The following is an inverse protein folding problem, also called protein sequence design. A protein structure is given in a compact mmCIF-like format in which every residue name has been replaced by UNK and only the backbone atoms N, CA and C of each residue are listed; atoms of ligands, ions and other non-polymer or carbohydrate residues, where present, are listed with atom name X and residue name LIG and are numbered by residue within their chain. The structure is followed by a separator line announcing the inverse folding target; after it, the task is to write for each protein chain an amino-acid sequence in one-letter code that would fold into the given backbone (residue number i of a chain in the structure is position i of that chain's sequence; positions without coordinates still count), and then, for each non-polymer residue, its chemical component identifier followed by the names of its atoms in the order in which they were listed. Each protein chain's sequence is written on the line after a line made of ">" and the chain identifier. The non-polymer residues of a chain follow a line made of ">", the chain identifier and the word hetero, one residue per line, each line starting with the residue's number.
data_IF_342601275163
#
_entry.id   IF_342601275163
#
_cell.length_a   1.000
_cell.length_b   1.000
_cell.length_c   1.000
_cell.angle_alpha   90.00
_cell.angle_beta   90.00
_cell.angle_gamma   90.00
#
_symmetry.space_group_name_H-M   'P 1'
#
loop_
_entity.id
_entity.type
_entity.pdbx_description
1 polymer ?
#
# COMPACT_ATOMS: atom_id res chain seq x y z
N UNK A 1 23.98 13.96 -23.15
CA UNK A 1 23.60 13.13 -21.80
C UNK A 1 24.31 11.87 -21.52
N UNK A 2 24.48 11.29 -20.81
CA UNK A 2 24.82 9.32 -20.40
C UNK A 2 23.04 9.13 -20.38
N UNK A 3 22.32 9.69 -20.42
CA UNK A 3 20.92 9.36 -20.39
C UNK A 3 19.92 9.82 -21.68
N UNK A 4 19.27 9.08 -22.27
CA UNK A 4 17.94 9.51 -23.30
C UNK A 4 16.83 8.92 -22.84
N UNK A 5 15.63 9.93 -22.54
CA UNK A 5 14.32 9.51 -22.45
C UNK A 5 13.60 9.55 -23.84
N UNK A 6 13.15 8.60 -24.54
CA UNK A 6 12.46 8.33 -25.29
C UNK A 6 10.60 7.81 -25.02
N UNK A 7 9.83 8.58 -25.31
CA UNK A 7 8.70 9.30 -24.89
C UNK A 7 7.61 9.27 -26.28
N UNK A 8 7.18 8.07 -26.53
CA UNK A 8 6.25 8.41 -28.31
C UNK A 8 5.09 9.29 -27.51
N UNK A 9 4.67 10.18 -28.58
CA UNK A 9 3.18 11.15 -28.39
C UNK A 9 2.40 10.22 -27.79
N UNK A 10 1.37 10.66 -27.55
CA UNK A 10 -0.22 10.15 -26.85
C UNK A 10 0.07 8.86 -26.03
N UNK A 11 1.27 8.68 -25.33
CA UNK A 11 1.45 7.79 -23.94
C UNK A 11 1.58 8.44 -23.08
N UNK A 12 1.40 7.68 -21.98
CA UNK A 12 1.46 7.65 -20.31
C UNK A 12 2.56 9.18 -19.67
N UNK A 13 3.54 9.11 -20.55
CA UNK A 13 4.81 10.02 -20.23
C UNK A 13 4.53 11.27 -21.43
N UNK A 14 3.99 11.12 -22.05
CA UNK A 14 3.80 12.04 -23.53
C UNK A 14 2.53 12.49 -23.68
N UNK A 15 1.49 13.48 -22.86
CA UNK A 15 0.40 13.44 -23.33
C UNK A 15 -0.02 14.43 -23.97
N UNK A 16 -1.15 13.89 -25.20
CA UNK A 16 -1.49 15.14 -25.60
C UNK A 16 -2.53 16.11 -25.45
N UNK A 17 -2.55 17.10 -25.66
CA UNK A 17 -3.57 17.84 -25.45
C UNK A 17 -5.00 17.68 -26.15
N UNK A 18 -6.26 17.38 -25.90
CA UNK A 18 -6.80 17.41 -24.35
C UNK A 18 -6.29 16.65 -23.10
N UNK A 19 -5.83 15.66 -23.61
CA UNK A 19 -5.52 14.41 -22.66
C UNK A 19 -4.58 15.23 -21.88
N UNK A 20 -4.66 15.01 -20.61
CA UNK A 20 -3.91 15.15 -19.30
C UNK A 20 -3.65 14.25 -18.39
N UNK A 21 -2.35 13.74 -18.35
CA UNK A 21 -2.06 13.02 -17.11
C UNK A 21 -1.72 13.83 -15.58
N UNK A 22 -2.12 13.07 -14.29
CA UNK A 22 -1.53 13.95 -13.57
C UNK A 22 -0.05 13.44 -13.27
N UNK A 23 0.38 14.52 -13.40
CA UNK A 23 1.96 14.44 -12.69
C UNK A 23 2.93 13.66 -12.00
N UNK A 24 2.48 13.64 -10.63
CA UNK A 24 2.71 12.65 -9.65
C UNK A 24 2.73 11.26 -9.95
N UNK A 25 1.66 11.11 -10.53
CA UNK A 25 1.33 9.22 -10.79
C UNK A 25 2.48 9.21 -11.57
N UNK A 26 2.17 9.96 -13.21
CA UNK A 26 3.15 9.56 -13.78
C UNK A 26 4.57 9.56 -13.63
N UNK A 27 5.85 10.02 -12.45
CA UNK A 27 6.55 10.08 -12.41
C UNK A 27 7.05 8.93 -11.26
N UNK A 28 5.66 8.48 -10.00
CA UNK A 28 5.32 7.09 -9.38
C UNK A 28 5.74 6.01 -10.41
N UNK A 29 4.92 5.54 -11.11
CA UNK A 29 5.13 4.91 -12.32
C UNK A 29 6.40 4.80 -13.11
N UNK A 30 6.98 6.17 -13.09
CA UNK A 30 7.93 5.95 -14.15
C UNK A 30 9.31 5.75 -13.19
N UNK A 31 9.32 6.17 -11.73
CA UNK A 31 10.01 5.02 -10.65
C UNK A 31 9.98 3.87 -10.47
N UNK A 32 8.93 3.33 -10.33
CA UNK A 32 8.90 2.06 -10.53
C UNK A 32 9.45 0.90 -11.40
N UNK A 33 9.33 1.59 -12.90
CA UNK A 33 9.41 0.80 -13.75
C UNK A 33 10.87 0.87 -14.12
N UNK A 34 11.90 2.18 -13.60
CA UNK A 34 13.25 2.35 -13.37
C UNK A 34 13.25 1.34 -13.05
N UNK A 35 12.98 1.25 -11.23
CA UNK A 35 13.39 0.75 -10.19
C UNK A 35 13.24 -0.90 -11.10
N UNK A 36 12.42 -1.69 -11.29
CA UNK A 36 12.23 -2.65 -11.65
C UNK A 36 13.05 -3.18 -12.68
N UNK A 37 13.48 -2.30 -13.92
CA UNK A 37 14.67 -2.81 -14.58
C UNK A 37 15.97 -2.97 -14.28
N UNK A 38 15.85 -2.00 -13.36
CA UNK A 38 17.71 -1.73 -12.60
C UNK A 38 17.81 -3.34 -11.42
N UNK A 39 16.43 -3.50 -11.19
CA UNK A 39 17.15 -4.44 -10.24
C UNK A 39 17.14 -5.96 -10.98
N UNK A 40 17.31 -5.84 -12.57
CA UNK A 40 18.05 -7.15 -12.90
C UNK A 40 19.48 -6.93 -13.19
N UNK A 41 19.87 -5.21 -12.87
CA UNK A 41 21.48 -5.73 -12.57
C UNK A 41 22.29 -5.52 -11.36
N UNK A 42 21.68 -4.87 -10.43
CA UNK A 42 21.35 -3.81 -8.93
C UNK A 42 20.92 -4.97 -7.74
N UNK A 43 21.55 -5.29 -6.76
CA UNK A 43 20.69 -5.94 -5.81
C UNK A 43 20.23 -5.05 -4.70
N UNK A 44 20.78 -3.93 -4.70
CA UNK A 44 20.32 -2.38 -3.76
C UNK A 44 19.02 -1.71 -3.78
N UNK A 45 18.48 -2.05 -5.53
CA UNK A 45 17.45 -2.11 -5.76
C UNK A 45 16.31 -2.45 -5.00
N UNK A 46 15.23 -1.97 -4.19
CA UNK A 46 14.15 -1.96 -3.64
C UNK A 46 12.98 -3.06 -4.39
N UNK A 47 12.45 -3.91 -3.97
CA UNK A 47 11.34 -4.28 -4.45
C UNK A 47 10.16 -3.25 -4.49
N UNK A 48 8.58 -3.77 -5.16
CA UNK A 48 8.14 -2.51 -5.06
C UNK A 48 7.22 -1.96 -3.92
N UNK A 49 6.67 -0.59 -4.04
CA UNK A 49 6.36 -0.27 -3.43
C UNK A 49 4.32 -0.53 -3.44
N UNK A 50 3.64 -0.15 -2.63
CA UNK A 50 2.28 -0.51 -2.22
C UNK A 50 1.84 0.81 -3.65
N UNK A 51 2.54 0.84 -4.38
CA UNK A 51 1.78 1.52 -5.29
C UNK A 51 1.70 2.96 -5.41
N UNK A 52 0.76 4.03 -6.06
CA UNK A 52 0.90 5.32 -5.85
C UNK A 52 0.20 5.86 -4.61
N UNK A 53 0.03 6.70 -4.52
CA UNK A 53 -0.75 7.77 -2.91
C UNK A 53 -1.78 7.22 -3.03
N UNK A 54 -2.31 6.24 -2.43
CA UNK A 54 -3.91 6.15 -2.75
C UNK A 54 -4.99 6.78 -1.81
N UNK A 55 -4.52 8.02 -1.96
CA UNK A 55 -5.71 8.89 -1.43
C UNK A 55 -7.07 9.32 -1.78
N UNK A 56 -7.30 10.15 -1.58
CA UNK A 56 -9.34 10.73 -1.69
C UNK A 56 -9.32 12.12 -1.67
N UNK A 57 -9.61 12.69 -2.30
CA UNK A 57 -10.29 14.10 -1.78
C UNK A 57 -12.03 14.12 -1.76
N UNK A 58 -12.15 15.42 -0.35
CA UNK A 58 -13.37 15.19 -0.04
C UNK A 58 -13.98 16.47 -0.11
N UNK A 59 -14.98 17.38 -0.72
CA UNK A 59 -15.14 18.82 -0.71
C UNK A 59 -17.05 18.91 -0.79
N UNK A 60 -17.16 20.01 -0.18
CA UNK A 60 -18.36 20.42 0.08
C UNK A 60 -18.36 21.87 0.75
N UNK A 61 -20.07 22.05 1.33
CA UNK A 61 -19.62 23.30 2.15
C UNK A 61 -19.67 22.75 4.08
N UNK A 62 -18.23 23.65 4.67
CA UNK A 62 -18.81 22.95 5.74
C UNK A 62 -19.86 22.62 7.00
N UNK A 63 -20.37 21.95 7.22
CA UNK A 63 -21.40 22.05 8.23
C UNK A 63 -21.60 23.22 9.21
N UNK A 64 -20.67 22.78 9.88
CA UNK A 64 -20.40 24.14 11.16
C UNK A 64 -20.63 25.63 10.90
N UNK A 65 -19.47 25.47 9.99
CA UNK A 65 -19.29 27.49 9.16
C UNK A 65 -20.15 27.83 8.51
N UNK A 66 -20.35 26.70 7.57
CA UNK A 66 -20.75 27.75 6.09
C UNK A 66 -19.83 28.13 5.13
N UNK A 67 -18.82 27.77 5.09
CA UNK A 67 -17.67 27.63 4.24
C UNK A 67 -17.44 26.29 3.58
N UNK A 68 -17.03 26.99 2.11
CA UNK A 68 -16.71 26.00 0.92
C UNK A 68 -15.14 25.06 1.72
N UNK A 69 -15.15 23.93 1.75
CA UNK A 69 -13.90 23.05 1.97
C UNK A 69 -13.59 22.63 0.89
N UNK A 70 -12.20 22.18 0.68
CA UNK A 70 -11.67 21.09 -0.03
C UNK A 70 -10.54 20.62 0.56
N UNK A 71 -10.69 19.70 1.07
CA UNK A 71 -9.29 18.63 1.55
C UNK A 71 -8.99 17.50 0.44
N UNK A 72 -7.66 17.10 0.67
CA UNK A 72 -6.49 15.73 0.02
C UNK A 72 -6.23 15.26 1.27
N UNK A 73 -6.05 13.97 1.04
CA UNK A 73 -5.32 12.95 1.72
C UNK A 73 -4.65 11.95 0.72
N UNK A 74 -3.60 12.24 1.07
CA UNK A 74 -2.93 11.10 0.66
C UNK A 74 -2.81 9.83 1.52
N UNK A 75 -2.70 8.33 0.98
CA UNK A 75 -2.48 7.83 2.22
C UNK A 75 -0.78 6.99 2.21
N UNK A 76 -0.51 6.72 3.42
CA UNK A 76 0.65 5.57 3.16
C UNK A 76 0.84 4.28 2.97
N UNK A 77 1.57 4.05 2.53
CA UNK A 77 2.01 2.22 1.54
C UNK A 77 2.49 1.91 2.35
N UNK A 78 3.30 0.50 2.10
CA UNK A 78 3.84 0.15 2.12
C UNK A 78 4.90 -0.08 1.23
N UNK A 79 6.28 0.25 1.47
CA UNK A 79 7.50 0.28 1.02
C UNK A 79 7.91 -1.39 0.55
N UNK A 80 8.72 -1.49 -0.48
CA UNK A 80 9.56 -1.92 -1.25
C UNK A 80 10.57 -3.13 0.07
N UNK A 81 10.95 -4.50 0.33
CA UNK A 81 11.86 -4.37 1.14
C UNK A 81 13.03 -4.48 -0.01
N UNK A 82 13.97 -4.35 0.89
CA UNK A 82 15.35 -4.44 0.23
C UNK A 82 16.39 -5.94 0.31
N UNK A 83 17.54 -5.77 -0.16
CA UNK A 83 18.60 -7.06 0.30
C UNK A 83 18.70 -6.66 1.62
N UNK A 84 18.89 -5.28 2.74
CA UNK A 84 19.44 -5.77 3.69
C UNK A 84 17.92 -5.40 4.98
N UNK A 85 16.87 -5.26 4.19
CA UNK A 85 16.37 -4.66 5.30
C UNK A 85 14.25 -4.69 4.78
N UNK A 86 13.76 -5.18 5.65
CA UNK A 86 11.92 -5.38 5.84
C UNK A 86 12.06 -3.80 4.88
N UNK A 87 10.62 -3.50 4.21
CA UNK A 87 9.78 -2.35 3.98
C UNK A 87 9.35 -1.64 5.30
N UNK A 88 9.50 -0.43 4.88
CA UNK A 88 8.70 0.77 5.88
C UNK A 88 7.28 0.44 5.91
N UNK A 89 6.14 0.27 6.86
CA UNK A 89 5.40 0.55 7.02
C UNK A 89 4.56 1.65 6.76
N UNK A 90 3.15 1.60 6.46
CA UNK A 90 2.77 3.34 5.90
C UNK A 90 3.34 4.27 5.89
N UNK A 91 4.25 4.38 4.43
CA UNK A 91 4.76 5.95 4.24
C UNK A 91 4.29 6.01 3.52
N UNK A 92 4.44 7.24 2.84
CA UNK A 92 4.14 7.94 1.64
C UNK A 92 5.22 7.13 0.22
N UNK A 93 5.20 7.57 -0.82
CA UNK A 93 5.48 6.61 -2.28
C UNK A 93 7.04 7.31 -1.76
N UNK A 94 8.43 6.54 -2.39
CA UNK A 94 9.71 6.49 -2.17
C UNK A 94 10.05 8.07 -2.91
N UNK A 95 9.34 8.06 -4.26
CA UNK A 95 9.70 9.60 -4.93
C UNK A 95 8.19 10.71 -4.51
N UNK A 96 7.99 10.63 -3.41
CA UNK A 96 7.23 11.69 -2.82
C UNK A 96 7.54 11.42 -0.86
N UNK A 97 8.61 11.03 -0.71
CA UNK A 97 8.95 10.42 0.75
C UNK A 97 8.42 11.93 1.62
N UNK A 98 9.14 12.83 1.65
CA UNK A 98 8.88 14.10 2.46
C UNK A 98 7.86 14.37 2.63
N UNK A 99 6.00 14.00 2.36
CA UNK A 99 4.73 14.42 2.60
C UNK A 99 4.54 13.29 3.59
N UNK A 100 3.88 13.78 4.74
CA UNK A 100 3.42 13.63 5.76
C UNK A 100 1.56 13.11 5.71
N UNK A 101 1.25 11.87 6.23
CA UNK A 101 -0.21 12.44 6.64
C UNK A 101 -1.25 13.44 7.29
N UNK A 102 -1.81 14.16 7.12
CA UNK A 102 -2.55 15.05 7.59
C UNK A 102 -3.23 14.28 8.84
N UNK A 103 -3.20 14.95 9.96
CA UNK A 103 -3.49 14.43 11.32
C UNK A 103 -5.25 14.06 11.24
N UNK A 104 -5.89 13.15 12.33
CA UNK A 104 -7.38 13.11 12.01
C UNK A 104 -7.95 14.31 12.01
N UNK A 105 -7.29 14.97 13.62
CA UNK A 105 -8.13 15.53 14.38
C UNK A 105 -8.39 17.03 13.26
N UNK A 106 -7.49 17.49 12.40
CA UNK A 106 -7.05 18.25 11.24
C UNK A 106 -8.19 18.54 10.10
N UNK A 107 -8.36 16.97 10.03
CA UNK A 107 -9.30 16.64 8.70
C UNK A 107 -10.57 16.91 9.13
N UNK A 108 -10.89 15.86 10.29
CA UNK A 108 -12.46 16.34 10.83
C UNK A 108 -12.78 17.70 11.26
N UNK A 109 -11.86 18.55 11.59
CA UNK A 109 -12.18 19.78 11.97
C UNK A 109 -12.72 20.98 10.54
N UNK A 110 -11.59 20.80 9.43
CA UNK A 110 -11.68 21.24 8.48
C UNK A 110 -12.63 21.18 7.41
N UNK A 111 -13.05 19.72 7.49
CA UNK A 111 -14.31 19.13 6.40
C UNK A 111 -15.43 18.37 7.33
N UNK A 112 -16.00 17.61 6.64
CA UNK A 112 -17.64 16.74 6.50
C UNK A 112 -17.22 15.56 6.98
N UNK A 113 -16.31 15.21 7.41
CA UNK A 113 -15.24 14.31 7.56
C UNK A 113 -15.68 13.52 8.94
N UNK A 114 -15.61 12.34 9.25
CA UNK A 114 -15.13 11.42 10.20
C UNK A 114 -14.49 10.52 10.57
N UNK A 115 -13.00 9.78 10.93
CA UNK A 115 -12.69 8.45 11.11
C UNK A 115 -13.38 7.56 11.57
N UNK A 116 -13.81 6.59 11.48
CA UNK A 116 -14.10 5.77 12.43
C UNK A 116 -12.96 4.54 12.58
N UNK A 117 -11.84 4.55 11.83
CA UNK A 117 -10.74 3.76 11.81
C UNK A 117 -9.33 4.27 10.94
N UNK A 118 -8.38 3.89 11.82
CA UNK A 118 -7.18 4.21 10.99
C UNK A 118 -5.88 3.32 11.73
N UNK A 119 -5.90 2.44 11.05
CA UNK A 119 -4.76 0.77 11.44
C UNK A 119 -3.89 0.35 10.29
N UNK A 120 -2.44 0.00 10.83
CA UNK A 120 -2.16 -1.06 9.70
C UNK A 120 -2.73 -2.30 9.12
N UNK A 121 -2.67 -2.74 7.78
CA UNK A 121 -3.34 -3.69 7.47
C UNK A 121 -2.17 -4.98 7.87
N UNK A 122 -3.11 -6.01 8.23
CA UNK A 122 -2.27 -7.36 8.50
C UNK A 122 -2.18 -7.88 7.22
N UNK A 123 -1.42 -8.67 7.28
CA UNK A 123 -1.02 -9.59 5.86
C UNK A 123 -0.70 -8.84 3.83
N UNK A 124 -1.14 -7.45 4.77
CA UNK A 124 -0.73 -6.73 3.15
C UNK A 124 0.44 -6.56 2.65
N UNK A 125 1.76 -6.69 2.89
CA UNK A 125 3.26 -6.98 2.55
C UNK A 125 3.25 -8.21 1.97
N UNK A 126 3.96 -7.86 0.96
CA UNK A 126 4.54 -9.58 0.14
C UNK A 126 5.76 -9.81 1.50
N UNK A 127 5.58 -11.37 1.00
CA UNK A 127 6.55 -11.87 2.18
C UNK A 127 7.94 -12.10 1.38
N UNK A 128 9.22 -12.43 2.18
CA UNK A 128 10.30 -12.31 1.74
C UNK A 128 11.45 -12.58 3.06
N UNK A 129 12.94 -13.11 2.85
CA UNK A 129 13.17 -13.15 3.79
C UNK A 129 13.79 -11.53 4.49
N UNK A 130 13.15 -10.32 3.82
CA UNK A 130 12.99 -9.25 4.31
C UNK A 130 11.42 -9.11 3.71
N UNK A 131 10.31 -8.96 4.55
CA UNK A 131 9.35 -8.48 4.42
C UNK A 131 9.27 -7.09 3.77
N UNK A 132 7.89 -6.93 2.63
CA UNK A 132 8.18 -5.50 2.46
C UNK A 132 7.08 -4.73 3.70
N UNK A 133 6.81 -3.88 3.28
CA UNK A 133 6.31 -2.60 4.47
C UNK A 133 4.61 -2.96 4.53
N UNK A 134 3.55 -2.84 5.52
CA UNK A 134 2.41 -2.95 5.46
C UNK A 134 1.25 -1.71 5.02
N UNK A 135 0.49 -1.58 4.64
CA UNK A 135 -0.15 -0.83 4.78
C UNK A 135 -1.24 -0.18 5.34
N UNK A 136 -1.93 1.20 5.19
CA UNK A 136 -3.35 1.47 6.05
C UNK A 136 -4.59 1.19 5.06
N UNK A 137 -5.73 0.90 6.66
CA UNK A 137 -6.78 0.65 6.38
C UNK A 137 -7.26 2.13 7.16
N UNK A 138 -7.84 2.71 5.95
CA UNK A 138 -8.64 4.12 7.06
C UNK A 138 -10.13 3.72 6.49
N UNK A 139 -11.07 3.72 7.75
CA UNK A 139 -12.72 4.27 7.33
C UNK A 139 -12.87 5.69 7.58
N UNK A 140 -13.87 6.06 6.80
CA UNK A 140 -14.51 7.07 7.29
C UNK A 140 -15.91 7.51 6.93
N UNK A 141 -16.43 8.20 7.91
CA UNK A 141 -18.05 8.46 7.42
C UNK A 141 -18.30 9.84 7.46
N UNK A 142 -19.20 10.43 6.42
CA UNK A 142 -19.72 12.14 6.64
C UNK A 142 -20.86 12.16 7.35
N UNK A 143 -20.58 13.33 8.73
CA UNK A 143 -21.77 14.28 9.24
C UNK A 143 -22.02 15.14 8.35
N UNK A 144 -21.80 15.56 6.98
CA UNK A 144 -23.01 16.23 6.07
C UNK A 144 -22.73 15.82 4.47
N UNK A 145 -23.65 15.85 3.83
CA UNK A 145 -23.29 15.89 2.31
C UNK A 145 -22.27 16.48 1.98
N UNK A 146 -21.61 15.61 1.07
CA UNK A 146 -20.26 15.66 0.69
C UNK A 146 -20.01 15.28 -0.36
N UNK A 147 -18.63 15.84 -2.01
CA UNK A 147 -19.00 15.11 -3.05
C UNK A 147 -16.66 14.75 -2.22
N UNK A 148 -17.36 13.16 -3.20
CA UNK A 148 -15.39 12.66 -2.70
C UNK A 148 -14.91 12.18 -4.26
N UNK A 149 -13.92 12.20 -4.28
CA UNK A 149 -13.18 11.82 -5.42
C UNK A 149 -12.06 10.63 -4.90
N UNK A 150 -12.17 9.33 -5.17
CA UNK A 150 -11.47 8.07 -5.14
C UNK A 150 -9.82 8.58 -6.24
N UNK A 151 -9.21 8.25 -5.59
CA UNK A 151 -7.84 8.63 -6.24
C UNK A 151 -7.02 7.15 -6.06
N UNK A 152 -7.56 5.38 -6.85
CA UNK A 152 -6.83 4.65 -6.50
C UNK A 152 -6.45 4.02 -7.79
N UNK A 153 -5.26 3.88 -7.61
CA UNK A 153 -4.83 3.20 -8.86
C UNK A 153 -3.71 1.65 -8.26
N UNK A 154 -3.29 0.76 -8.98
CA UNK A 154 -2.96 -0.61 -8.49
C UNK A 154 -4.00 -1.39 -8.06
N UNK A 155 -5.22 -0.96 -8.38
CA UNK A 155 -6.51 -2.29 -8.22
C UNK A 155 -6.45 -3.40 -8.79
N UNK A 156 -6.08 -3.88 -9.65
CA UNK A 156 -6.16 -4.52 -10.83
C UNK A 156 -4.67 -5.22 -11.07
N UNK A 157 -3.81 -4.95 -10.45
CA UNK A 157 -1.95 -5.40 -10.51
C UNK A 157 -1.78 -5.15 -9.09
N UNK A 158 -0.91 -5.96 -8.28
CA UNK A 158 -0.42 -6.03 -7.70
C UNK A 158 1.15 -5.37 -7.53
N UNK A 159 2.15 -5.34 -6.55
CA UNK A 159 3.44 -4.55 -6.92
C UNK A 159 4.12 -6.23 -7.60
N UNK A 160 5.52 -6.49 -6.86
CA UNK A 160 6.05 -7.38 -7.52
C UNK A 160 7.06 -7.35 -6.05
N UNK A 161 7.50 -8.60 -5.81
CA UNK A 161 8.82 -8.82 -4.86
C UNK A 161 9.88 -9.41 -5.97
N UNK A 162 11.07 -9.52 -5.40
CA UNK A 162 12.44 -9.64 -5.94
C UNK A 162 13.37 -11.01 -5.28
N UNK A 163 13.97 -11.72 -5.80
CA UNK A 163 14.81 -12.68 -5.58
C UNK A 163 14.04 -14.01 -4.72
N UNK A 164 13.12 -13.95 -5.51
CA UNK A 164 11.97 -15.01 -4.33
C UNK A 164 10.87 -15.11 -3.90
N UNK A 165 11.21 -12.90 -3.18
CA UNK A 165 9.94 -12.71 -2.55
C UNK A 165 8.99 -12.47 -3.17
N UNK A 166 7.53 -12.31 -2.41
CA UNK A 166 6.06 -12.43 -2.83
C UNK A 166 6.18 -11.07 -2.93
N UNK A 167 4.69 -10.94 -3.97
CA UNK A 167 4.00 -9.78 -4.71
C UNK A 167 3.19 -8.83 -3.16
N UNK A 168 2.84 -7.31 -2.88
CA UNK A 168 2.13 -6.84 -2.22
C UNK A 168 0.52 -7.30 -2.56
N UNK A 169 0.00 -6.62 -1.47
CA UNK A 169 -1.68 -6.54 -1.71
C UNK A 169 -1.87 -5.48 -2.32
N UNK A 170 -3.05 -5.18 -3.30
CA UNK A 170 -3.94 -4.22 -3.98
C UNK A 170 -4.28 -3.30 -3.14
N UNK A 171 -4.08 -1.78 -3.69
CA UNK A 171 -4.84 -0.57 -3.05
C UNK A 171 -6.78 -0.55 -3.37
N UNK A 172 -7.32 -0.81 -2.68
CA UNK A 172 -8.61 -0.96 -2.46
C UNK A 172 -9.55 0.09 -2.09
N UNK A 173 -10.74 0.79 -2.28
CA UNK A 173 -11.52 1.33 -2.19
C UNK A 173 -13.08 1.00 -2.03
N UNK A 174 -14.36 0.77 -1.33
CA UNK A 174 -14.83 0.24 -1.29
C UNK A 174 -16.07 1.71 -0.54
N UNK A 175 -17.08 2.30 -1.64
CA UNK A 175 -17.72 3.54 -1.10
C UNK A 175 -19.38 2.26 -0.65
N UNK A 176 -20.07 3.10 0.41
CA UNK A 176 -21.26 2.19 0.89
C UNK A 176 -21.18 1.05 1.11
N UNK A 177 -19.79 0.31 2.46
CA UNK A 177 -19.50 -0.65 2.46
C UNK A 177 -20.94 -1.46 3.50
N UNK A 178 -20.95 -2.76 3.09
CA UNK A 178 -22.23 -3.44 3.49
C UNK A 178 -23.74 -2.83 3.23
N UNK A 179 -23.76 -2.07 2.37
CA UNK A 179 -24.93 -2.12 1.77
C UNK A 179 -24.96 -2.24 0.68
N UNK A 180 -26.82 -2.23 -0.03
CA UNK A 180 -27.31 -2.47 -1.68
C UNK A 180 -26.52 -1.94 -2.54
N UNK A 181 -25.85 -1.13 -2.03
CA UNK A 181 -25.27 0.05 -2.93
C UNK A 181 -23.13 -0.35 -3.00
N UNK A 182 -22.80 -1.28 -2.30
CA UNK A 182 -21.76 -1.54 -1.70
C UNK A 182 -20.98 -1.53 -3.48
N UNK A 183 -20.10 -0.80 -3.30
CA UNK A 183 -18.96 -0.56 -5.00
C UNK A 183 -17.83 -0.69 -4.30
N UNK A 184 -17.02 -1.56 -5.06
CA UNK A 184 -15.46 -1.08 -5.28
C UNK A 184 -15.27 -0.39 -6.03
N UNK A 185 -14.21 0.71 -5.68
CA UNK A 185 -14.31 1.92 -6.90
C UNK A 185 -12.34 1.99 -7.03
N UNK A 186 -11.86 2.44 -8.02
CA UNK A 186 -10.69 2.90 -8.60
C UNK A 186 -10.45 4.32 -8.64
N UNK A 187 -10.33 5.19 -9.69
CA UNK A 187 -10.75 6.47 -10.11
C UNK A 187 -12.10 6.91 -10.11
N UNK A 188 -12.94 7.51 -9.39
CA UNK A 188 -14.24 7.12 -9.16
C UNK A 188 -14.53 8.70 -7.91
N UNK A 189 -15.62 9.33 -8.85
CA UNK A 189 -16.27 10.56 -8.68
C UNK A 189 -17.79 10.66 -8.24
N UNK A 190 -17.93 10.97 -6.63
CA UNK A 190 -19.42 10.75 -6.45
C UNK A 190 -19.89 11.46 -5.08
N UNK A 191 -21.09 11.54 -5.04
CA UNK A 191 -21.85 12.52 -3.55
C UNK A 191 -22.07 11.39 -2.78
N UNK A 192 -21.73 11.88 -1.25
CA UNK A 192 -21.56 10.86 -0.38
C UNK A 192 -22.87 11.57 0.49
N UNK A 193 -23.86 10.81 0.81
CA UNK A 193 -25.12 11.53 1.48
C UNK A 193 -24.58 11.69 3.44
N UNK A 194 -24.98 12.47 4.44
CA UNK A 194 -24.55 12.52 5.70
C UNK A 194 -25.25 11.03 6.44
N UNK A 195 -24.30 10.55 7.44
CA UNK A 195 -24.43 9.09 7.33
C UNK A 195 -23.57 7.89 6.64
N UNK A 196 -23.43 8.09 5.38
CA UNK A 196 -22.64 7.26 4.30
C UNK A 196 -21.46 6.85 4.91
N UNK A 197 -20.71 6.04 4.06
CA UNK A 197 -19.25 5.71 4.74
C UNK A 197 -18.79 5.16 3.72
N UNK A 198 -17.41 5.35 3.28
CA UNK A 198 -16.47 4.13 2.68
C UNK A 198 -15.36 3.90 3.63
N UNK A 199 -14.80 2.91 3.16
CA UNK A 199 -13.55 2.36 3.40
C UNK A 199 -12.54 2.24 2.71
N UNK A 200 -11.09 2.99 2.82
CA UNK A 200 -9.69 2.93 1.68
C UNK A 200 -8.59 1.99 2.94
N UNK A 201 -8.02 1.15 1.30
CA UNK A 201 -6.83 0.27 1.43
C UNK A 201 -5.73 0.39 1.09
N UNK A 202 -4.83 0.83 1.61
CA UNK A 202 -3.31 0.95 0.62
C UNK A 202 -2.77 -0.14 0.95
N UNK A 203 -1.73 -0.58 -0.51
CA UNK A 203 -1.33 -1.90 -0.64
C UNK A 203 -0.08 -2.10 0.07
N UNK A 204 0.87 -2.80 0.88
CA UNK A 204 1.92 -3.21 1.10
C UNK A 204 2.67 -2.73 0.50
N UNK A 205 4.09 -3.33 0.38
CA UNK A 205 5.69 -3.27 -0.77
C UNK A 205 5.68 -4.69 -0.82
N UNK A 206 6.62 -4.99 -1.48
CA UNK A 206 7.06 -6.50 -2.00
C UNK A 206 8.24 -6.97 -1.28
N UNK A 207 8.36 -7.98 -0.82
CA UNK A 207 9.25 -8.76 -0.44
C UNK A 207 10.28 -8.64 -1.10
N UNK A 208 11.51 -9.23 -0.80
CA UNK A 208 13.08 -9.70 -0.96
C UNK A 208 13.41 -10.62 0.03
N UNK A 209 13.76 -11.45 -1.37
CA UNK A 209 14.46 -12.77 -1.05
C UNK A 209 13.45 -13.97 -0.74
N UNK A 210 13.70 -15.48 -0.60
CA UNK A 210 13.33 -16.36 -0.60
C UNK A 210 12.05 -16.07 1.37
N UNK A 211 11.64 -15.98 1.13
CA UNK A 211 10.68 -16.64 2.57
C UNK A 211 11.12 -17.11 3.45
N UNK A 212 11.09 -18.22 3.16
CA UNK A 212 12.00 -19.38 4.31
C UNK A 212 13.13 -19.11 4.83
N UNK A 213 13.99 -18.24 4.21
CA UNK A 213 15.20 -17.66 4.65
C UNK A 213 14.79 -16.44 5.84
N UNK A 214 13.83 -16.02 5.58
CA UNK A 214 13.42 -15.00 6.73
C UNK A 214 13.64 -16.08 8.21
N UNK A 215 14.82 -15.04 9.38
CA UNK A 215 14.83 -15.67 10.67
C UNK A 215 13.77 -15.36 11.40
N UNK A 216 13.53 -16.88 12.47
CA UNK A 216 12.23 -16.95 12.94
C UNK A 216 12.04 -16.08 13.97
N UNK A 217 12.62 -15.16 14.81
CA UNK A 217 13.09 -13.99 15.48
C UNK A 217 11.97 -12.95 15.10
N UNK A 218 12.31 -12.95 13.58
CA UNK A 218 11.64 -11.94 12.85
C UNK A 218 10.13 -12.06 12.22
N UNK A 219 10.00 -13.58 12.39
CA UNK A 219 8.48 -14.02 11.97
C UNK A 219 7.66 -14.08 13.55
N UNK A 220 8.17 -14.14 14.41
CA UNK A 220 7.63 -14.04 15.98
C UNK A 220 7.37 -12.92 15.76
N UNK A 221 8.35 -11.43 16.04
CA UNK A 221 8.00 -10.07 15.91
C UNK A 221 6.60 -9.42 14.83
N UNK A 222 6.67 -10.16 14.11
CA UNK A 222 5.97 -9.55 12.91
C UNK A 222 4.78 -9.96 13.39
N UNK A 223 4.34 -11.41 13.87
CA UNK A 223 2.96 -11.52 14.76
C UNK A 223 2.79 -10.89 15.68
N UNK A 224 4.00 -10.78 16.39
CA UNK A 224 3.82 -9.66 18.15
C UNK A 224 3.31 -8.29 17.38
N UNK A 225 3.30 -8.07 16.50
CA UNK A 225 3.24 -6.53 16.29
C UNK A 225 2.02 -6.22 15.30
N UNK A 226 1.42 -7.55 14.23
CA UNK A 226 0.13 -7.61 13.74
C UNK A 226 0.37 -7.78 12.38
N UNK A 227 1.83 -7.25 11.96
CA UNK A 227 2.55 -7.11 10.77
C UNK A 227 1.54 -8.30 9.76
N UNK A 228 1.63 -9.43 10.41
CA UNK A 228 1.20 -10.69 9.85
C UNK A 228 0.70 -11.78 10.79
N UNK A 229 -0.32 -12.45 9.85
CA UNK A 229 -1.06 -13.31 11.19
C UNK A 229 -0.26 -14.69 11.21
N UNK A 230 -1.13 -15.77 11.64
CA UNK A 230 -0.56 -16.95 12.31
C UNK A 230 -0.52 -17.80 11.02
N UNK A 231 -1.54 -17.54 10.28
CA UNK A 231 -1.89 -17.95 9.05
C UNK A 231 -0.72 -17.88 7.43
N UNK A 232 -0.45 -16.58 7.87
CA UNK A 232 0.60 -16.12 6.85
C UNK A 232 1.91 -16.57 7.46
N UNK A 233 2.09 -16.58 8.33
CA UNK A 233 3.77 -16.91 9.05
C UNK A 233 3.42 -18.66 8.87
N UNK A 234 2.26 -19.71 8.63
CA UNK A 234 2.46 -20.89 8.48
C UNK A 234 2.61 -20.93 7.04
N UNK A 235 1.76 -20.46 6.12
CA UNK A 235 1.36 -20.33 4.42
C UNK A 235 2.61 -19.98 3.66
N UNK A 236 3.09 -19.05 4.03
CA UNK A 236 4.00 -17.90 3.39
C UNK A 236 5.96 -18.21 4.30
N UNK A 237 5.71 -18.36 4.93
CA UNK A 237 7.12 -18.49 5.95
C UNK A 237 7.21 -20.24 6.31
N UNK A 238 6.30 -21.07 6.49
CA UNK A 238 6.56 -22.27 6.48
C UNK A 238 6.67 -22.77 8.24
N UNK A 239 6.27 -21.36 8.98
CA UNK A 239 6.37 -21.62 10.18
C UNK A 239 4.46 -21.58 10.98
N UNK A 240 5.06 -22.77 11.71
CA UNK A 240 3.52 -23.03 12.60
C UNK A 240 3.61 -22.51 14.05
N UNK A 241 3.03 -21.86 14.18
CA UNK A 241 2.98 -20.77 15.82
C UNK A 241 1.84 -20.95 16.60
N UNK A 242 1.87 -21.73 17.71
CA UNK A 242 1.22 -21.53 18.77
C UNK A 242 0.59 -20.68 19.41
N UNK A 243 -0.26 -20.28 20.56
CA UNK A 243 -0.64 -19.39 21.01
C UNK A 243 0.51 -18.31 22.26
N UNK A 244 1.08 -19.50 22.79
CA UNK A 244 2.57 -19.50 23.90
C UNK A 244 3.99 -18.94 22.70
N UNK A 245 3.51 -18.95 21.37
CA UNK A 245 4.73 -17.94 20.29
C UNK A 245 5.44 -19.49 20.55
N UNK A 246 5.62 -20.69 21.23
CA UNK A 246 5.98 -21.82 20.12
C UNK A 246 5.84 -22.13 18.98
N UNK A 247 6.74 -22.48 18.35
CA UNK A 247 6.74 -22.72 16.69
C UNK A 247 7.35 -24.16 16.24
N UNK A 248 6.81 -24.65 15.38
CA UNK A 248 7.66 -25.68 14.18
C UNK A 248 7.55 -25.49 13.07
N UNK A 249 8.75 -25.94 12.25
CA UNK A 249 8.66 -25.38 10.91
C UNK A 249 8.53 -26.16 10.71
N UNK A 250 7.87 -26.04 8.77
CA UNK A 250 7.34 -27.37 8.00
C UNK A 250 8.29 -27.92 7.50
N UNK A 251 8.30 -28.86 6.46
CA UNK A 251 8.95 -29.73 5.70
C UNK A 251 9.82 -28.59 4.68
N UNK A 252 8.94 -28.08 3.85
CA UNK A 252 9.32 -27.24 2.84
C UNK A 252 10.31 -26.38 3.30
N UNK A 253 9.66 -25.54 5.02
CA UNK A 253 10.92 -25.03 5.32
C UNK A 253 12.30 -25.30 5.71
N UNK A 254 12.33 -26.68 6.18
CA UNK A 254 13.41 -27.39 6.42
C UNK A 254 13.80 -27.87 5.82
N UNK A 255 14.09 -28.12 4.34
CA UNK A 255 14.31 -28.74 3.45
C UNK A 255 15.19 -27.58 2.46
N UNK A 256 14.22 -26.50 2.71
CA UNK A 256 15.39 -25.32 2.15
C UNK A 256 15.97 -24.73 3.01
N UNK A 257 16.25 -25.02 4.13
CA UNK A 257 17.18 -24.07 5.11
C UNK A 257 18.01 -25.15 4.85
N UNK A 258 17.92 -26.39 5.04
CA UNK A 258 19.17 -27.51 5.44
C UNK A 258 20.10 -26.99 3.62
N UNK A 259 19.11 -27.16 2.30
CA UNK A 259 19.42 -26.59 1.01
C UNK A 259 20.80 -26.00 1.02
N UNK A 260 20.03 -24.27 1.39
CA UNK A 260 20.98 -23.12 1.16
C UNK A 260 21.09 -22.42 1.97
N UNK A 261 20.80 -22.83 3.40
CA UNK A 261 21.69 -21.90 4.23
C UNK A 261 22.53 -22.80 5.71
N UNK A 262 22.25 -24.16 5.79
CA UNK A 262 23.07 -24.37 7.15
C UNK A 262 24.53 -25.38 5.54
N UNK A 263 24.39 -24.76 5.12
CA UNK A 263 26.06 -25.28 4.10
C UNK A 263 26.81 -24.26 4.41
#
# INVERSE_FOLDING_TARGET
>A
SPLEVIAPEGNLFHAVYPSATYMPWTGMVAFELIAKALSQALETIPASSGGDEPGFMSMGTHVRTGKNFVVSNNEGIGWGATYQHDGANALQHPSTSSVRNTSVEVLEHISNIFHDRLELITDSAGAGRFRGGVGIRRDVSFIADSEIISMKKKTKTSGWGLKGGRADSRNKMIIWPGTDKEKHVGMYRTFMKKGESFQNYSAGGGGWGNPYAREIERIIDDLKNGYISRESAEKDYGLIVKDDYSYEENEERLEYRNKYINE
#
